data_IF_228011396226
#
_entry.id   IF_228011396226
#
_cell.length_a   1.000
_cell.length_b   1.000
_cell.length_c   1.000
_cell.angle_alpha   90.00
_cell.angle_beta   90.00
_cell.angle_gamma   90.00
#
_symmetry.space_group_name_H-M   'P 1'
#
loop_
_entity.id
_entity.type
_entity.pdbx_description
1 polymer ?
#
# COMPACT_ATOMS: atom_id res chain seq x y z
N UNK A 1 -21.20 -25.57 -3.45
CA UNK A 1 -20.47 -24.67 -4.13
C UNK A 1 -19.25 -25.85 -4.61
N UNK A 2 -18.85 -26.97 -5.63
CA UNK A 2 -17.63 -27.56 -5.34
C UNK A 2 -16.63 -26.86 -5.17
N UNK A 3 -15.65 -26.89 -4.53
CA UNK A 3 -14.02 -26.64 -4.07
C UNK A 3 -14.15 -26.14 -6.11
N UNK A 4 -13.15 -25.29 -6.48
CA UNK A 4 -12.77 -25.11 -7.82
C UNK A 4 -11.23 -25.27 -7.94
N UNK A 5 -10.69 -26.18 -6.75
CA UNK A 5 -9.20 -26.37 -6.62
C UNK A 5 -9.67 -27.67 -6.39
N UNK A 6 -8.62 -28.57 -7.18
CA UNK A 6 -8.37 -29.69 -7.71
C UNK A 6 -7.42 -30.49 -6.29
N UNK A 7 -7.44 -29.54 -4.78
CA UNK A 7 -6.13 -29.78 -3.71
C UNK A 7 -6.99 -31.29 -3.48
N UNK A 8 -5.71 -32.13 -2.88
CA UNK A 8 -6.12 -33.23 -2.83
C UNK A 8 -6.67 -32.96 -0.89
N UNK A 9 -7.58 -33.81 -0.52
CA UNK A 9 -8.39 -34.14 0.46
C UNK A 9 -7.84 -32.77 1.92
N UNK A 10 -6.91 -33.32 1.85
CA UNK A 10 -6.20 -32.35 3.19
C UNK A 10 -6.38 -30.73 3.11
N UNK A 11 -6.40 -30.54 1.55
CA UNK A 11 -6.35 -29.28 1.56
C UNK A 11 -7.58 -28.47 1.63
N UNK A 12 -8.55 -29.16 1.01
CA UNK A 12 -10.00 -28.49 0.71
C UNK A 12 -10.23 -28.30 2.11
N UNK A 13 -10.30 -28.61 3.02
CA UNK A 13 -10.91 -28.10 4.22
C UNK A 13 -10.77 -26.72 4.64
N UNK A 14 -8.96 -26.95 4.57
CA UNK A 14 -8.49 -25.36 4.80
C UNK A 14 -8.69 -24.12 3.20
N UNK A 15 -9.33 -23.53 2.45
CA UNK A 15 -9.97 -23.69 1.39
C UNK A 15 -10.95 -22.86 1.79
N UNK A 16 -11.14 -21.39 1.81
CA UNK A 16 -11.78 -20.17 1.90
C UNK A 16 -11.85 -18.66 1.20
N UNK A 17 -12.71 -18.13 1.00
CA UNK A 17 -12.78 -16.54 0.32
C UNK A 17 -11.77 -16.01 0.99
N UNK A 18 -11.09 -15.42 0.18
CA UNK A 18 -10.38 -13.88 1.02
C UNK A 18 -11.66 -12.96 1.42
N UNK A 19 -10.93 -12.34 2.53
CA UNK A 19 -11.87 -11.70 3.15
C UNK A 19 -11.35 -10.33 2.74
N UNK A 20 -12.37 -9.50 2.89
CA UNK A 20 -11.94 -7.56 2.83
C UNK A 20 -13.01 -7.00 3.90
N UNK A 21 -12.19 -6.05 4.69
CA UNK A 21 -12.36 -5.41 5.60
C UNK A 21 -12.39 -4.01 5.09
N UNK A 22 -13.47 -3.08 5.27
CA UNK A 22 -13.63 -1.77 5.22
C UNK A 22 -13.30 -1.16 6.57
N UNK A 23 -12.52 0.13 6.81
CA UNK A 23 -12.04 0.10 8.13
C UNK A 23 -13.03 1.63 8.17
N UNK A 24 -13.62 2.05 9.18
CA UNK A 24 -14.96 2.84 9.18
C UNK A 24 -14.61 3.87 10.41
N UNK A 25 -14.78 5.14 10.42
CA UNK A 25 -14.54 6.32 11.03
C UNK A 25 -14.73 6.67 12.35
N UNK A 26 -15.24 5.31 13.19
CA UNK A 26 -15.29 4.87 14.53
C UNK A 26 -14.20 4.00 14.86
N UNK A 27 -13.13 3.82 13.76
CA UNK A 27 -12.44 2.89 14.31
C UNK A 27 -12.95 1.17 14.35
N UNK A 28 -13.86 0.76 13.84
CA UNK A 28 -14.37 -0.63 13.43
C UNK A 28 -14.29 -0.51 11.84
N UNK A 29 -14.27 -2.17 11.74
CA UNK A 29 -14.41 -2.92 10.34
C UNK A 29 -16.05 -3.40 10.15
N UNK A 30 -15.79 -2.78 8.89
CA UNK A 30 -16.82 -3.80 7.98
C UNK A 30 -16.63 -4.54 6.91
N UNK A 31 -17.17 -5.73 7.28
CA UNK A 31 -17.01 -7.00 6.33
C UNK A 31 -17.50 -6.51 5.00
N UNK A 32 -16.63 -6.26 3.57
CA UNK A 32 -17.73 -5.55 2.47
C UNK A 32 -16.98 -6.69 1.48
N UNK A 33 -16.59 -7.76 2.07
CA UNK A 33 -16.52 -9.03 1.39
C UNK A 33 -17.30 -9.75 0.27
N UNK A 34 -18.79 -9.58 0.30
CA UNK A 34 -19.83 -9.84 -0.21
C UNK A 34 -19.86 -8.93 -1.70
N UNK A 35 -19.19 -7.77 -1.88
CA UNK A 35 -19.44 -6.93 -2.53
C UNK A 35 -17.72 -6.55 -3.52
N UNK A 36 -16.97 -7.32 -3.06
CA UNK A 36 -15.34 -6.64 -3.41
C UNK A 36 -15.32 -7.73 -4.40
N UNK A 37 -15.97 -8.30 -5.34
CA UNK A 37 -15.98 -8.89 -6.90
C UNK A 37 -15.05 -10.17 -6.82
N UNK A 38 -13.77 -10.61 -7.51
CA UNK A 38 -13.30 -11.38 -7.78
C UNK A 38 -12.20 -11.70 -6.59
N UNK A 39 -12.05 -10.87 -6.15
CA UNK A 39 -10.96 -10.65 -4.63
C UNK A 39 -11.79 -11.69 -3.95
N UNK A 40 -12.80 -11.69 -3.67
CA UNK A 40 -13.09 -12.51 -2.47
C UNK A 40 -14.04 -13.35 -3.16
N UNK A 41 -14.15 -13.17 -4.39
CA UNK A 41 -15.35 -14.62 -4.99
C UNK A 41 -15.06 -15.99 -4.91
N UNK A 42 -13.71 -16.60 -5.00
CA UNK A 42 -12.53 -17.64 -5.20
C UNK A 42 -12.61 -18.28 -3.61
N UNK A 43 -12.83 -19.59 -3.76
CA UNK A 43 -12.57 -20.56 -2.57
C UNK A 43 -11.34 -20.56 -2.76
N UNK A 44 -10.21 -20.45 -1.95
CA UNK A 44 -8.61 -20.84 -2.30
C UNK A 44 -8.25 -20.87 -1.21
N UNK A 45 -7.56 -21.95 -1.25
CA UNK A 45 -5.87 -22.27 -0.30
C UNK A 45 -5.17 -20.76 -0.45
N UNK A 46 -5.34 -19.48 0.04
CA UNK A 46 -4.13 -18.78 0.00
C UNK A 46 -3.18 -18.77 1.59
N UNK A 47 -1.88 -18.32 0.82
CA UNK A 47 -0.74 -18.08 2.08
C UNK A 47 -0.23 -16.97 1.93
N UNK A 48 -0.44 -16.05 0.71
CA UNK A 48 0.61 -14.83 1.28
C UNK A 48 -0.30 -14.05 0.38
N UNK A 49 0.36 -12.52 0.82
CA UNK A 49 -0.41 -11.25 -0.22
C UNK A 49 0.59 -9.95 -0.09
N UNK A 50 1.26 -10.13 -1.43
CA UNK A 50 1.56 -8.47 -1.88
C UNK A 50 0.94 -7.78 -1.99
N UNK A 51 1.17 -6.56 -1.77
CA UNK A 51 0.47 -5.25 -1.90
C UNK A 51 1.49 -4.20 -2.90
N UNK A 52 1.23 -3.67 -3.86
CA UNK A 52 1.80 -2.13 -4.46
C UNK A 52 0.91 -1.89 -5.70
N UNK A 53 1.56 -1.16 -6.18
CA UNK A 53 0.96 -0.35 -7.81
C UNK A 53 1.36 -0.60 -8.93
N UNK A 54 1.05 -2.26 -9.34
CA UNK A 54 2.18 -2.34 -10.46
C UNK A 54 2.05 -1.73 -11.68
N UNK A 55 0.81 -1.42 -12.42
CA UNK A 55 0.46 -0.74 -13.46
C UNK A 55 1.00 0.98 -13.30
N UNK A 56 1.17 1.20 -12.01
CA UNK A 56 1.51 2.45 -11.81
C UNK A 56 0.66 3.93 -12.25
N UNK A 57 -0.70 3.72 -11.89
CA UNK A 57 -1.99 4.47 -11.80
C UNK A 57 -2.52 4.93 -10.51
N UNK A 58 -2.04 4.40 -9.48
CA UNK A 58 -1.95 5.38 -8.32
C UNK A 58 -2.98 4.18 -7.57
N UNK A 59 -3.47 2.98 -8.15
CA UNK A 59 -4.10 2.80 -6.67
C UNK A 59 -3.17 1.18 -6.88
N UNK A 60 -3.95 0.49 -5.47
CA UNK A 60 -3.16 -0.48 -4.34
C UNK A 60 -3.27 -2.06 -4.96
N UNK A 61 -2.63 -2.79 -5.98
CA UNK A 61 -3.35 -4.32 -6.21
C UNK A 61 -2.77 -5.17 -5.59
N UNK A 62 -3.18 -6.25 -5.71
CA UNK A 62 -2.92 -7.82 -4.70
C UNK A 62 -2.29 -8.75 -5.71
N UNK A 63 -1.28 -9.18 -5.33
CA UNK A 63 -0.65 -10.47 -6.13
C UNK A 63 -0.49 -11.58 -4.37
N UNK A 64 -1.60 -12.73 -4.67
CA UNK A 64 -1.80 -13.28 -4.15
C UNK A 64 -1.15 -15.15 -4.47
N UNK A 65 -0.43 -15.83 -3.71
CA UNK A 65 -0.28 -17.51 -3.94
C UNK A 65 -0.60 -18.20 -3.11
N UNK A 66 -1.50 -19.37 -3.70
CA UNK A 66 -2.00 -20.34 -3.07
C UNK A 66 -1.55 -21.51 -3.45
N UNK A 67 -1.77 -22.26 -2.23
CA UNK A 67 -1.30 -24.09 -2.10
C UNK A 67 -1.58 -24.68 -3.90
N UNK A 68 -0.77 -25.54 -4.17
CA UNK A 68 -1.03 -26.18 -5.12
C UNK A 68 -1.96 -25.94 -6.76
N UNK A 69 -1.95 -24.09 -6.50
CA UNK A 69 -2.82 -23.63 -7.46
C UNK A 69 -1.90 -22.23 -8.20
N UNK A 70 -2.28 -22.01 -8.92
CA UNK A 70 -1.96 -21.01 -9.27
C UNK A 70 -1.87 -19.28 -8.79
N UNK A 71 -0.92 -18.85 -8.62
CA UNK A 71 -1.23 -17.34 -8.36
C UNK A 71 -2.21 -16.22 -8.82
N UNK A 72 -2.75 -15.63 -7.99
CA UNK A 72 -3.43 -14.35 -8.54
C UNK A 72 -2.71 -12.98 -8.35
N UNK A 73 -3.16 -11.86 -9.83
CA UNK A 73 -3.02 -10.57 -9.85
C UNK A 73 -4.13 -10.60 -10.03
N UNK A 74 -4.41 -9.26 -8.86
CA UNK A 74 -5.14 -8.32 -8.76
C UNK A 74 -5.62 -7.23 -9.16
N UNK A 75 -5.26 -6.84 -10.23
CA UNK A 75 -5.66 -5.12 -10.48
C UNK A 75 -6.46 -4.87 -10.05
N UNK A 76 -6.41 -3.70 -9.08
CA UNK A 76 -7.51 -2.59 -8.69
C UNK A 76 -7.98 -1.57 -9.79
N UNK A 77 -9.27 -1.20 -10.04
CA UNK A 77 -9.51 -0.30 -10.71
C UNK A 77 -10.51 1.06 -9.92
N UNK A 78 -9.94 1.75 -8.71
CA UNK A 78 -10.62 2.26 -7.94
C UNK A 78 -10.94 3.67 -8.91
N UNK A 79 -12.21 4.14 -8.40
CA UNK A 79 -12.76 5.38 -9.17
C UNK A 79 -12.18 6.28 -8.75
N UNK A 80 -11.09 7.22 -9.75
CA UNK A 80 -10.44 8.38 -9.51
C UNK A 80 -10.98 9.53 -9.25
N UNK A 81 -12.48 8.90 -8.65
CA UNK A 81 -13.43 10.42 -8.62
C UNK A 81 -13.33 12.17 -7.98
N UNK A 82 -12.54 12.39 -8.24
CA UNK A 82 -11.87 13.67 -7.70
C UNK A 82 -10.92 13.09 -5.69
N UNK A 83 -10.58 11.78 -5.87
CA UNK A 83 -9.73 11.31 -4.64
C UNK A 83 -8.29 11.14 -5.56
N UNK A 84 -7.07 11.79 -4.53
CA UNK A 84 -6.07 11.99 -4.98
C UNK A 84 -5.10 11.03 -4.03
N UNK A 85 -4.05 10.51 -4.42
CA UNK A 85 -3.16 9.49 -3.59
C UNK A 85 -1.61 10.32 -3.95
N UNK A 86 -0.72 9.84 -2.63
CA UNK A 86 0.49 9.71 -3.10
C UNK A 86 1.68 8.66 -2.36
N UNK A 87 2.42 8.14 -3.37
CA UNK A 87 3.26 7.17 -3.33
C UNK A 87 4.76 7.43 -2.65
N UNK A 88 5.22 7.34 -1.77
CA UNK A 88 6.27 7.88 -1.08
C UNK A 88 7.73 6.48 -0.88
N UNK A 89 8.53 6.75 -1.55
CA UNK A 89 9.50 6.13 -1.29
C UNK A 89 10.60 6.60 -0.25
N UNK A 90 11.46 6.08 0.98
CA UNK A 90 12.31 6.70 1.62
C UNK A 90 13.79 5.70 1.81
N UNK A 91 14.75 6.64 0.97
CA UNK A 91 16.17 5.73 0.59
C UNK A 91 17.44 6.48 1.67
N UNK A 92 17.91 5.56 2.35
CA UNK A 92 19.22 6.35 2.75
C UNK A 92 20.50 4.89 2.52
N UNK A 93 21.39 6.01 2.33
CA UNK A 93 22.42 5.03 1.85
C UNK A 93 22.47 4.16 0.67
N UNK A 94 21.65 4.54 -0.34
CA UNK A 94 21.14 4.06 -1.40
C UNK A 94 20.79 2.41 -1.17
N UNK A 95 19.80 2.33 -0.29
CA UNK A 95 18.93 1.72 0.32
C UNK A 95 17.40 1.52 0.53
N UNK A 96 16.43 1.29 0.67
CA UNK A 96 15.35 1.60 0.96
C UNK A 96 15.06 1.48 2.72
N UNK A 97 15.21 2.66 3.18
CA UNK A 97 14.90 2.66 4.60
C UNK A 97 13.99 2.50 5.18
N UNK A 98 13.69 0.98 5.50
CA UNK A 98 12.89 0.03 5.95
C UNK A 98 13.00 0.21 7.76
N UNK A 99 11.50 0.71 8.11
CA UNK A 99 11.28 1.40 9.43
C UNK A 99 11.52 2.77 9.48
N UNK A 100 11.64 3.42 8.31
CA UNK A 100 11.05 4.84 8.50
C UNK A 100 9.73 5.14 8.50
N UNK A 101 9.14 6.05 9.62
CA UNK A 101 8.06 6.51 9.76
C UNK A 101 8.22 8.08 9.29
N UNK A 102 6.96 7.83 8.03
CA UNK A 102 6.59 8.81 7.29
C UNK A 102 5.44 9.30 7.34
N UNK A 103 5.48 10.80 7.61
CA UNK A 103 3.96 11.67 7.89
C UNK A 103 4.01 12.62 7.35
N UNK A 104 2.99 12.72 6.30
CA UNK A 104 2.73 13.66 5.40
C UNK A 104 1.65 14.63 5.77
N UNK A 105 1.85 16.25 5.75
CA UNK A 105 1.07 16.95 6.43
C UNK A 105 0.68 17.80 5.35
N UNK A 106 -0.80 18.33 5.32
CA UNK A 106 -1.15 18.99 4.05
C UNK A 106 -0.66 20.25 3.95
N UNK A 107 -0.98 20.77 4.88
CA UNK A 107 -0.49 22.20 5.07
C UNK A 107 0.25 22.52 6.03
N UNK A 108 1.38 23.28 6.15
CA UNK A 108 1.93 23.75 6.94
C UNK A 108 1.60 24.71 8.27
N UNK A 109 0.46 24.22 8.63
CA UNK A 109 -0.07 24.39 10.00
C UNK A 109 -0.90 23.46 11.40
N UNK A 110 -0.52 23.78 12.31
CA UNK A 110 -0.77 23.31 13.50
C UNK A 110 -1.92 22.42 13.83
N UNK A 111 -2.69 22.51 13.10
CA UNK A 111 -4.10 21.80 12.61
C UNK A 111 -4.00 21.14 11.60
N UNK A 112 -3.45 21.19 10.38
CA UNK A 112 -3.00 20.47 9.39
C UNK A 112 -3.72 18.81 9.41
N UNK A 113 -4.39 18.86 8.22
CA UNK A 113 -5.10 16.96 8.52
C UNK A 113 -3.23 16.43 8.15
N UNK A 114 -2.75 15.64 8.99
CA UNK A 114 -1.30 14.77 8.36
C UNK A 114 -2.16 13.21 8.50
N UNK A 115 -0.92 12.54 7.48
CA UNK A 115 -1.24 10.74 7.73
C UNK A 115 0.16 10.46 7.62
N UNK A 116 0.49 9.09 8.51
CA UNK A 116 1.46 8.69 9.30
C UNK A 116 0.98 7.22 8.76
N UNK A 117 2.24 6.92 8.12
CA UNK A 117 2.65 5.35 8.14
C UNK A 117 4.17 4.97 7.99
N UNK A 118 4.44 3.73 8.54
CA UNK A 118 5.75 3.40 8.43
C UNK A 118 6.30 3.12 6.94
N UNK A 119 7.23 2.87 6.43
CA UNK A 119 7.87 2.27 4.96
C UNK A 119 8.42 0.59 5.48
N UNK A 120 7.05 -0.02 5.42
CA UNK A 120 7.92 -1.32 5.67
C UNK A 120 7.19 -2.47 4.41
N UNK A 121 8.49 -3.78 4.57
CA UNK A 121 8.01 -4.59 2.81
C UNK A 121 7.30 -5.72 3.77
N UNK A 122 7.18 -6.34 4.61
CA UNK A 122 6.61 -7.40 5.40
C UNK A 122 5.15 -7.36 5.82
N UNK A 123 4.09 -7.49 5.84
CA UNK A 123 3.02 -7.96 5.41
C UNK A 123 2.28 -8.99 6.32
N UNK A 124 2.60 -9.63 4.95
CA UNK A 124 2.17 -11.45 5.22
C UNK A 124 2.71 -12.44 5.22
N UNK A 125 2.61 -13.65 5.21
CA UNK A 125 3.37 -15.03 4.96
C UNK A 125 4.49 -15.10 3.93
N UNK A 126 5.60 -15.10 3.85
CA UNK A 126 6.58 -15.38 3.19
C UNK A 126 6.55 -14.42 1.67
N UNK A 127 5.46 -13.35 1.85
CA UNK A 127 5.75 -12.33 0.65
C UNK A 127 6.71 -10.70 1.30
N UNK A 128 6.89 -9.91 0.06
CA UNK A 128 7.06 -8.47 0.57
C UNK A 128 6.05 -7.37 -0.37
N UNK A 129 6.47 -6.51 -0.15
CA UNK A 129 5.12 -5.59 -0.52
C UNK A 129 5.70 -4.59 -1.45
N UNK A 130 5.58 -3.77 -2.37
CA UNK A 130 6.43 -2.50 -2.89
C UNK A 130 7.15 -2.15 -1.33
N UNK A 131 8.39 -1.57 -1.58
CA UNK A 131 8.74 -0.47 -0.78
C UNK A 131 8.80 1.02 -1.14
N UNK A 132 7.47 1.33 -1.33
CA UNK A 132 6.62 2.66 -1.21
C UNK A 132 5.48 2.72 -0.33
N UNK A 133 5.77 3.30 0.31
CA UNK A 133 4.06 3.68 1.50
C UNK A 133 3.34 4.55 0.70
N UNK A 134 1.69 3.75 0.19
CA UNK A 134 1.24 4.54 0.01
C UNK A 134 0.24 5.25 0.66
N UNK A 135 -0.05 6.49 0.16
CA UNK A 135 -1.33 7.59 1.22
C UNK A 135 -2.40 8.01 0.09
N UNK A 136 -3.82 7.26 0.41
CA UNK A 136 -5.15 7.94 0.30
C UNK A 136 -5.09 9.20 0.54
N UNK A 137 -5.57 10.56 0.14
CA UNK A 137 -5.17 11.70 0.41
C UNK A 137 -7.13 11.94 0.49
N UNK A 138 -7.88 11.20 -0.48
CA UNK A 138 -9.27 11.68 -0.23
C UNK A 138 -9.15 13.06 -1.17
N UNK A 139 -9.85 14.49 -0.78
CA UNK A 139 -10.16 15.28 -2.19
C UNK A 139 -9.49 16.45 -1.60
N UNK A 140 -7.90 15.82 -1.03
CA UNK A 140 -6.79 16.68 -0.45
C UNK A 140 -5.83 16.55 -1.90
N UNK A 141 -5.52 17.46 -2.79
CA UNK A 141 -5.04 17.85 -4.01
C UNK A 141 -3.77 18.60 -3.83
N UNK A 142 -2.73 18.92 -2.62
CA UNK A 142 -1.67 19.25 -2.40
C UNK A 142 -1.27 18.67 -0.92
N UNK A 143 0.27 18.57 -1.08
CA UNK A 143 0.93 17.90 0.13
C UNK A 143 1.75 18.82 0.38
N UNK A 144 1.84 19.77 1.46
CA UNK A 144 2.80 21.06 2.16
C UNK A 144 4.21 20.38 1.88
N UNK A 145 4.14 19.03 3.07
CA UNK A 145 5.66 18.47 3.27
C UNK A 145 5.74 16.92 3.82
N UNK A 146 6.61 16.40 3.52
CA UNK A 146 6.74 15.00 4.16
C UNK A 146 7.91 15.13 5.83
N UNK A 147 7.22 14.92 6.60
CA UNK A 147 8.34 14.61 7.86
C UNK A 147 8.76 13.39 8.17
N UNK A 148 10.24 12.99 7.83
CA UNK A 148 10.41 11.38 8.22
C UNK A 148 10.76 11.32 9.58
N UNK A 149 11.18 10.23 10.09
CA UNK A 149 11.95 9.98 11.26
C UNK A 149 12.33 8.56 10.50
N UNK A 150 14.22 9.07 10.47
CA UNK A 150 15.09 7.71 9.66
C UNK A 150 15.01 6.66 10.85
N UNK A 151 15.50 5.26 10.45
CA UNK A 151 15.39 4.27 10.69
C UNK A 151 16.53 4.04 11.93
N UNK A 152 17.33 5.48 12.19
CA UNK A 152 18.77 5.60 13.21
C UNK A 152 18.33 6.56 14.14
N UNK A 153 16.92 6.88 13.98
CA UNK A 153 16.04 7.96 15.02
C UNK A 153 16.18 9.71 14.55
N UNK A 154 17.13 10.06 13.47
CA UNK A 154 17.28 11.32 12.77
C UNK A 154 15.94 11.37 12.24
N UNK A 155 15.80 13.21 12.19
CA UNK A 155 14.69 13.35 11.25
C UNK A 155 14.55 14.18 10.26
N UNK A 156 14.13 14.06 8.83
CA UNK A 156 14.16 14.96 8.51
C UNK A 156 13.07 15.72 7.62
N UNK A 157 12.48 16.85 6.95
CA UNK A 157 11.51 17.09 6.32
C UNK A 157 11.82 17.87 4.99
N UNK A 158 10.58 17.23 4.20
CA UNK A 158 11.12 17.64 2.94
C UNK A 158 9.74 18.32 2.04
N UNK A 159 9.96 19.29 1.05
CA UNK A 159 8.58 19.95 0.52
C UNK A 159 7.90 18.96 -0.30
N UNK A 160 6.90 18.79 -0.63
CA UNK A 160 5.94 18.23 -1.48
C UNK A 160 5.39 18.52 -2.77
N UNK A 161 4.19 19.32 -2.13
CA UNK A 161 4.30 19.72 -3.29
C UNK A 161 2.90 19.38 -4.02
N UNK A 162 3.08 18.07 -5.12
CA UNK A 162 2.29 17.99 -6.25
C UNK A 162 1.75 16.48 -5.26
N UNK A 163 0.81 15.72 -5.97
CA UNK A 163 -0.08 14.61 -5.33
C UNK A 163 -0.44 13.85 -6.67
N UNK A 164 -0.72 12.61 -6.58
CA UNK A 164 -1.01 11.78 -8.29
C UNK A 164 -0.09 11.02 -8.66
N UNK A 165 1.36 10.80 -7.77
CA UNK A 165 2.75 10.75 -7.80
C UNK A 165 3.61 9.95 -7.08
N UNK A 166 4.52 9.08 -7.50
CA UNK A 166 5.55 8.54 -6.79
C UNK A 166 7.06 9.32 -6.75
N UNK A 167 6.94 10.05 -5.15
CA UNK A 167 8.25 10.91 -4.83
C UNK A 167 9.42 9.78 -4.11
N UNK A 168 10.28 10.15 -4.17
CA UNK A 168 11.40 9.47 -3.41
C UNK A 168 12.01 10.13 -2.67
N UNK A 169 11.95 10.13 -1.12
CA UNK A 169 12.48 10.87 -0.20
C UNK A 169 14.26 10.19 0.45
N UNK A 170 15.62 11.46 -0.37
CA UNK A 170 16.54 10.86 -0.14
C UNK A 170 17.34 11.33 1.44
N UNK A 171 17.43 10.71 2.35
CA UNK A 171 18.00 10.67 3.56
C UNK A 171 19.57 11.76 3.34
N UNK A 172 19.87 12.87 4.27
CA UNK A 172 20.74 13.36 4.03
C UNK A 172 21.01 14.59 3.14
N UNK A 173 20.01 14.77 2.42
CA UNK A 173 19.94 15.50 1.24
C UNK A 173 19.06 16.77 0.97
N UNK A 174 18.57 16.61 2.01
CA UNK A 174 16.76 17.90 1.77
C UNK A 174 16.34 17.71 0.69
N UNK A 175 16.54 16.52 0.01
CA UNK A 175 16.53 16.56 -1.66
C UNK A 175 15.10 15.45 -2.24
N UNK A 176 13.97 16.02 -2.42
CA UNK A 176 13.12 14.80 -2.94
C UNK A 176 12.86 14.88 -4.50
N UNK A 177 13.04 13.69 -4.89
CA UNK A 177 13.04 13.15 -6.64
C UNK A 177 11.70 12.92 -6.92
N UNK A 178 11.01 12.91 -8.01
CA UNK A 178 9.86 12.68 -8.51
C UNK A 178 10.12 11.82 -9.76
N UNK A 179 9.21 10.74 -9.69
CA UNK A 179 9.04 9.61 -10.89
C UNK A 179 9.23 9.63 -12.03
N UNK A 180 9.83 11.11 -12.30
CA UNK A 180 10.10 10.94 -13.97
C UNK A 180 11.39 10.56 -14.22
N UNK A 181 12.40 10.41 -13.41
CA UNK A 181 13.89 10.40 -13.71
C UNK A 181 14.41 8.69 -13.33
N UNK A 182 13.44 8.13 -13.24
CA UNK A 182 14.20 6.73 -12.72
C UNK A 182 13.50 5.50 -13.57
N UNK A 183 14.35 5.24 -14.84
CA UNK A 183 14.28 3.74 -15.08
C UNK A 183 15.26 2.89 -14.78
#
# INVERSE_FOLDING_TARGET
MEPGASLGDFWNEYAEPNLFFRGTKDGRFENISPSTGAFCSRVEVSRSLALGDLDRDGDVDCVVTNVDNMLRIFLNDAPQAGSHWLQVRARVHGRDAIGADIELVAENTPQAKSWRRPLIGTYSYASGNELATHFGLGTVDQVALARVRWPDGTREQFDVGSVDCVVTLQAGTGTMLTGKDHE
#
